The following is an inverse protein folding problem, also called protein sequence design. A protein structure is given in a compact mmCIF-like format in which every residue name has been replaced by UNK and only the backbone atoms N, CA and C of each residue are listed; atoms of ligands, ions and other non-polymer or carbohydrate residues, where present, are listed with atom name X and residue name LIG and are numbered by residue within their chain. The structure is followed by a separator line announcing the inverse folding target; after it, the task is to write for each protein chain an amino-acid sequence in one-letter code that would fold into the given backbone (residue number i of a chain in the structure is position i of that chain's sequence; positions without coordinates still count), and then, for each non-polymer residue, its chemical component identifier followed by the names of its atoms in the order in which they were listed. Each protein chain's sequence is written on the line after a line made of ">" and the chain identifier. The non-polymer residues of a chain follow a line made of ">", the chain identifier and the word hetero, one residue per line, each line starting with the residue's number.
data_IF_870525461574
#
_entry.id   IF_870525461574
#
_cell.length_a   1.000
_cell.length_b   1.000
_cell.length_c   1.000
_cell.angle_alpha   90.00
_cell.angle_beta   90.00
_cell.angle_gamma   90.00
#
_symmetry.space_group_name_H-M   'P 1'
#
loop_
_entity.id
_entity.type
_entity.pdbx_description
1 polymer ?
#
# COMPACT_ATOMS: atom_id res chain seq x y z
N UNK A 1 -9.89 -30.24 69.74
CA UNK A 1 -10.42 -28.42 69.29
C UNK A 1 -9.60 -28.61 68.04
N UNK A 2 -9.51 -28.32 66.82
CA UNK A 2 -7.94 -28.16 65.81
C UNK A 2 -9.46 -27.06 64.75
N UNK A 3 -9.07 -25.91 64.63
CA UNK A 3 -9.48 -24.95 63.56
C UNK A 3 -8.75 -25.41 61.88
N UNK A 4 -9.57 -25.24 61.09
CA UNK A 4 -9.14 -25.75 59.70
C UNK A 4 -8.28 -24.30 58.82
N UNK A 5 -7.01 -24.29 58.79
CA UNK A 5 -6.39 -23.22 58.37
C UNK A 5 -6.89 -23.41 56.28
N UNK A 6 -8.06 -22.52 56.44
CA UNK A 6 -8.27 -22.00 54.56
C UNK A 6 -6.99 -21.16 54.48
N UNK A 7 -6.40 -22.39 53.55
CA UNK A 7 -5.37 -21.51 52.14
C UNK A 7 -6.38 -20.60 51.56
N UNK A 8 -5.85 -19.33 51.55
CA UNK A 8 -6.29 -17.69 50.57
C UNK A 8 -5.08 -17.98 49.52
N UNK A 9 -5.67 -18.71 48.06
CA UNK A 9 -5.48 -18.52 46.84
C UNK A 9 -5.51 -16.87 46.60
N UNK A 10 -4.41 -16.19 46.18
CA UNK A 10 -4.65 -14.61 45.43
C UNK A 10 -4.40 -14.75 44.41
N UNK A 11 -5.03 -14.78 43.34
CA UNK A 11 -4.70 -14.49 42.09
C UNK A 11 -3.84 -13.49 41.20
N UNK A 12 -2.52 -13.44 41.02
CA UNK A 12 -1.45 -12.22 40.85
C UNK A 12 -1.83 -11.91 39.50
N UNK A 13 -2.72 -12.62 38.60
CA UNK A 13 -2.63 -12.18 37.05
C UNK A 13 -3.64 -11.48 36.13
N UNK A 14 -4.43 -10.37 37.00
CA UNK A 14 -5.43 -9.40 36.96
C UNK A 14 -4.67 -8.09 36.02
N UNK A 15 -3.42 -8.25 36.06
CA UNK A 15 -2.27 -7.04 35.40
C UNK A 15 -2.03 -7.23 33.81
N UNK A 16 -1.68 -8.87 33.12
CA UNK A 16 -1.74 -8.97 32.44
C UNK A 16 -3.23 -9.36 31.02
N UNK A 17 -4.20 -8.99 32.03
CA UNK A 17 -5.17 -9.21 30.93
C UNK A 17 -6.05 -8.05 30.19
N UNK A 18 -5.06 -6.62 30.58
CA UNK A 18 -5.44 -5.74 29.52
C UNK A 18 -4.73 -5.31 28.69
N UNK A 19 -3.54 -5.86 28.58
CA UNK A 19 -2.63 -5.71 27.60
C UNK A 19 -2.65 -6.22 26.41
N UNK A 20 -3.63 -7.11 26.10
CA UNK A 20 -3.79 -8.08 24.70
C UNK A 20 -5.11 -7.21 24.41
N UNK A 21 -6.38 -6.70 24.88
CA UNK A 21 -7.17 -6.28 24.24
C UNK A 21 -6.86 -4.90 23.59
N UNK A 22 -6.27 -4.00 24.08
CA UNK A 22 -5.85 -2.93 23.87
C UNK A 22 -4.43 -3.32 22.91
N UNK A 23 -3.28 -4.01 22.52
CA UNK A 23 -3.29 -3.98 21.32
C UNK A 23 -3.41 -4.88 19.91
N UNK A 24 -4.93 -5.13 20.46
CA UNK A 24 -5.99 -5.72 19.23
C UNK A 24 -6.93 -4.37 18.73
N UNK A 25 -6.86 -3.54 19.70
CA UNK A 25 -7.22 -2.51 19.28
C UNK A 25 -6.45 -1.31 18.51
N UNK A 26 -5.32 -1.42 18.99
CA UNK A 26 -4.43 -0.62 17.84
C UNK A 26 -4.14 -0.92 16.61
N UNK A 27 -4.57 -2.30 16.33
CA UNK A 27 -4.22 -2.88 14.88
C UNK A 27 -5.89 -2.58 13.78
N UNK A 28 -7.15 -2.56 14.61
CA UNK A 28 -8.19 -2.69 13.43
C UNK A 28 -8.29 -0.95 12.20
N UNK A 29 -7.38 -0.39 12.64
CA UNK A 29 -7.24 1.11 12.35
C UNK A 29 -6.35 1.15 10.91
N UNK A 30 -6.62 0.50 9.60
CA UNK A 30 -6.10 1.09 8.55
C UNK A 30 -7.47 1.10 7.86
N UNK A 31 -7.92 2.05 7.89
CA UNK A 31 -8.78 2.85 6.79
C UNK A 31 -7.97 2.94 5.59
N UNK A 32 -8.37 1.60 4.65
CA UNK A 32 -7.76 1.72 3.11
C UNK A 32 -8.68 2.79 2.37
N UNK A 33 -7.72 4.03 2.25
CA UNK A 33 -8.12 4.57 1.13
C UNK A 33 -8.51 3.92 0.09
N UNK A 34 -9.55 4.59 -0.80
CA UNK A 34 -9.70 4.21 -2.39
C UNK A 34 -8.68 4.76 -2.93
N UNK A 35 -7.79 4.11 -3.71
CA UNK A 35 -7.20 4.89 -4.76
C UNK A 35 -7.97 5.96 -5.93
N UNK A 36 -7.38 6.94 -6.02
CA UNK A 36 -8.17 7.55 -7.19
C UNK A 36 -7.34 6.96 -8.54
N UNK A 37 -8.13 6.82 -9.62
CA UNK A 37 -7.19 6.06 -11.17
C UNK A 37 -7.95 7.14 -11.78
N UNK A 38 -6.71 7.65 -12.65
CA UNK A 38 -7.03 8.32 -13.69
C UNK A 38 -6.13 8.11 -14.97
N UNK A 39 -6.99 8.09 -16.11
CA UNK A 39 -6.63 7.30 -17.57
C UNK A 39 -5.99 8.38 -17.98
N UNK A 40 -4.79 8.21 -18.58
CA UNK A 40 -4.03 9.21 -19.63
C UNK A 40 -3.75 8.50 -20.92
N UNK A 41 -4.45 8.83 -22.04
CA UNK A 41 -4.65 8.02 -23.42
C UNK A 41 -4.01 9.66 -24.55
N UNK A 42 -2.91 9.06 -25.40
CA UNK A 42 -2.65 10.31 -25.82
C UNK A 42 -3.51 9.61 -27.58
N UNK A 43 -3.71 9.96 -28.66
CA UNK A 43 -3.78 9.54 -30.28
C UNK A 43 -3.05 9.57 -30.94
N UNK A 44 -2.69 8.73 -31.66
CA UNK A 44 -1.73 8.39 -32.69
C UNK A 44 -0.09 8.40 -32.11
N UNK A 45 0.24 8.30 -30.98
CA UNK A 45 1.36 8.81 -30.27
C UNK A 45 2.12 7.35 -30.37
N UNK A 46 3.00 7.24 -31.17
CA UNK A 46 4.14 6.56 -31.79
C UNK A 46 4.70 5.92 -30.59
N UNK A 47 5.56 4.61 -30.90
CA UNK A 47 6.07 3.76 -29.48
C UNK A 47 7.53 4.53 -29.03
N UNK A 48 8.19 5.46 -30.00
CA UNK A 48 9.57 6.21 -29.50
C UNK A 48 9.63 7.74 -29.24
N UNK A 49 7.33 8.26 -29.41
CA UNK A 49 7.97 9.77 -29.62
C UNK A 49 8.16 10.04 -27.93
N UNK A 50 8.45 9.93 -27.09
CA UNK A 50 8.47 10.31 -25.74
C UNK A 50 10.22 10.70 -25.14
N UNK A 51 10.21 11.63 -24.52
CA UNK A 51 11.55 12.22 -23.88
C UNK A 51 12.53 10.93 -22.92
N UNK A 52 11.41 10.12 -22.53
CA UNK A 52 11.87 8.60 -21.88
C UNK A 52 12.69 7.08 -22.69
N UNK A 53 12.08 7.87 -24.47
CA UNK A 53 12.56 6.87 -25.25
C UNK A 53 13.89 7.45 -25.81
N UNK A 54 14.46 8.53 -25.57
CA UNK A 54 16.04 9.08 -26.02
C UNK A 54 15.24 10.45 -26.87
N UNK A 55 14.05 10.25 -27.90
CA UNK A 55 13.42 10.98 -28.58
C UNK A 55 14.11 12.32 -28.34
N UNK A 56 15.17 13.50 -29.66
CA UNK A 56 15.44 14.17 -29.71
C UNK A 56 14.99 15.85 -29.60
N UNK A 57 13.65 15.56 -30.05
CA UNK A 57 13.12 16.81 -30.15
C UNK A 57 11.95 17.45 -29.21
N UNK A 58 11.12 16.28 -29.22
CA UNK A 58 9.45 16.38 -28.22
C UNK A 58 10.53 15.77 -26.58
N UNK A 59 10.64 16.84 -25.92
CA UNK A 59 10.72 16.66 -24.43
C UNK A 59 9.23 16.61 -23.61
N UNK A 60 8.85 15.53 -22.89
CA UNK A 60 7.93 14.94 -22.25
C UNK A 60 8.48 14.98 -20.52
N UNK A 61 8.69 16.09 -19.79
CA UNK A 61 9.09 16.14 -18.69
C UNK A 61 8.32 15.56 -17.46
N UNK A 62 7.05 15.81 -17.83
CA UNK A 62 5.65 14.98 -16.74
C UNK A 62 5.91 13.54 -16.91
N UNK A 63 5.75 13.06 -18.19
CA UNK A 63 5.47 11.76 -18.65
C UNK A 63 7.33 10.73 -18.42
N UNK A 64 8.34 11.51 -17.92
CA UNK A 64 9.63 11.14 -17.76
C UNK A 64 9.52 10.64 -16.77
N UNK A 65 9.16 11.62 -15.56
CA UNK A 65 9.35 11.70 -14.21
C UNK A 65 7.95 10.78 -14.35
N UNK A 66 7.15 10.19 -14.96
CA UNK A 66 5.99 9.11 -14.29
C UNK A 66 6.52 8.30 -14.55
N UNK A 67 7.83 7.77 -15.96
CA UNK A 67 8.04 6.60 -15.89
C UNK A 67 9.21 6.17 -15.23
N UNK A 68 10.28 6.90 -14.39
CA UNK A 68 11.01 7.28 -13.43
C UNK A 68 10.45 6.94 -11.96
N UNK A 69 9.26 6.90 -11.80
CA UNK A 69 8.80 6.91 -10.53
C UNK A 69 7.50 5.79 -10.29
N UNK A 70 7.04 5.53 -11.52
CA UNK A 70 6.62 4.03 -11.67
C UNK A 70 6.90 3.21 -12.31
N UNK A 71 5.79 2.26 -12.66
CA UNK A 71 6.12 0.91 -13.64
C UNK A 71 6.10 1.57 -15.00
N UNK A 72 7.19 1.23 -15.73
CA UNK A 72 6.72 1.36 -17.19
C UNK A 72 6.98 0.23 -18.17
N UNK A 73 6.11 0.03 -18.96
CA UNK A 73 5.74 -1.41 -19.87
C UNK A 73 6.27 -0.91 -21.23
N UNK A 74 7.58 -1.49 -21.46
CA UNK A 74 8.68 -1.84 -22.41
C UNK A 74 8.04 -2.58 -23.83
N UNK A 75 7.42 -3.55 -23.40
CA UNK A 75 6.40 -3.94 -24.48
C UNK A 75 5.19 -4.01 -24.66
N UNK A 76 4.17 -3.23 -24.71
CA UNK A 76 2.67 -2.85 -24.60
C UNK A 76 2.05 -2.57 -25.71
N UNK A 77 1.54 -3.77 -26.30
CA UNK A 77 1.05 -3.20 -27.88
C UNK A 77 -0.82 -3.15 -27.93
N UNK A 78 -0.45 -2.26 -29.12
CA UNK A 78 -2.21 -1.94 -29.38
C UNK A 78 -3.23 -3.70 -29.74
N UNK A 79 -4.05 -3.98 -29.56
CA UNK A 79 -4.76 -5.14 -30.04
C UNK A 79 -5.30 -4.87 -31.38
N UNK A 80 -5.43 -3.77 -31.92
CA UNK A 80 -6.17 -3.31 -33.57
C UNK A 80 -5.52 -2.01 -33.62
N UNK A 81 -3.91 -1.99 -34.05
CA UNK A 81 -4.15 -0.62 -34.79
C UNK A 81 -4.49 -0.27 -36.23
N UNK A 82 -5.03 1.29 -35.90
CA UNK A 82 -5.17 1.85 -37.27
C UNK A 82 -4.40 2.32 -38.20
#
# INVERSE_FOLDING_TARGET
>A
MVTPFKRRFRPTMKKFSILVPVLLAMATNAQIDRPNVVLLMADDMGWAQTGYYGYPLMKTPNLDDMARNGLRMDRFYAGAPS
#
